data_IF_925791282444
#
_entry.id   IF_925791282444
#
_cell.length_a   1.000
_cell.length_b   1.000
_cell.length_c   1.000
_cell.angle_alpha   90.00
_cell.angle_beta   90.00
_cell.angle_gamma   90.00
#
_symmetry.space_group_name_H-M   'P 1'
#
loop_
_entity.id
_entity.type
_entity.pdbx_description
1 polymer ?
#
# COMPACT_ATOMS: atom_id res chain seq x y z
N UNK A 1 28.75 -13.12 82.42
CA UNK A 1 30.38 -13.49 82.74
C UNK A 1 30.57 -14.24 81.18
N UNK A 2 31.88 -13.76 80.67
CA UNK A 2 32.48 -14.72 79.69
C UNK A 2 31.52 -14.77 78.54
N UNK A 3 32.47 -13.94 77.05
CA UNK A 3 33.57 -13.81 76.75
C UNK A 3 33.86 -15.05 75.54
N UNK A 4 34.23 -14.34 74.81
CA UNK A 4 35.32 -15.21 73.01
C UNK A 4 34.09 -15.83 71.94
N UNK A 5 34.80 -15.60 71.30
CA UNK A 5 35.71 -14.91 69.91
C UNK A 5 35.64 -15.37 68.38
N UNK A 6 35.77 -14.60 67.31
CA UNK A 6 36.64 -14.21 66.29
C UNK A 6 37.44 -14.98 65.75
N UNK A 7 36.85 -15.37 64.26
CA UNK A 7 37.66 -15.58 63.15
C UNK A 7 37.08 -16.05 61.85
N UNK A 8 37.04 -15.23 61.35
CA UNK A 8 37.61 -14.73 59.88
C UNK A 8 37.57 -15.85 58.87
N UNK A 9 37.79 -15.55 57.96
CA UNK A 9 37.97 -16.22 56.79
C UNK A 9 36.84 -16.55 55.34
N UNK A 10 36.46 -15.51 54.69
CA UNK A 10 37.00 -15.75 53.11
C UNK A 10 35.94 -16.36 52.28
N UNK A 11 35.44 -16.11 51.27
CA UNK A 11 35.12 -16.61 50.10
C UNK A 11 33.81 -16.45 50.03
N UNK A 12 32.95 -16.28 48.72
CA UNK A 12 31.88 -16.40 48.11
C UNK A 12 30.57 -15.44 48.46
N UNK A 13 30.67 -14.14 48.53
CA UNK A 13 29.66 -13.27 47.89
C UNK A 13 30.15 -12.81 46.29
N UNK A 14 29.46 -14.21 45.54
CA UNK A 14 29.16 -14.19 44.42
C UNK A 14 28.09 -14.59 43.40
N UNK A 15 27.35 -13.58 43.25
CA UNK A 15 26.79 -13.94 41.97
C UNK A 15 25.54 -14.52 42.39
N UNK A 16 24.30 -13.66 42.88
CA UNK A 16 22.88 -13.64 42.56
C UNK A 16 22.63 -12.27 41.96
N UNK A 17 22.84 -11.85 41.02
CA UNK A 17 22.38 -10.71 40.22
C UNK A 17 21.42 -11.14 38.78
N UNK A 18 20.22 -11.99 39.13
CA UNK A 18 19.45 -12.35 37.96
C UNK A 18 19.58 -11.23 36.95
N UNK A 19 20.35 -10.78 36.22
CA UNK A 19 20.07 -9.71 34.87
C UNK A 19 18.73 -10.62 34.09
N UNK A 20 17.73 -10.25 34.93
CA UNK A 20 16.65 -10.60 33.00
C UNK A 20 16.68 -9.73 32.42
N UNK A 21 17.75 -10.30 31.39
CA UNK A 21 17.08 -9.25 30.05
C UNK A 21 16.04 -9.46 29.32
N UNK A 22 15.32 -9.26 29.29
CA UNK A 22 13.62 -9.52 29.07
C UNK A 22 13.98 -8.88 27.47
N UNK A 23 14.04 -9.99 26.79
CA UNK A 23 13.90 -10.07 25.10
C UNK A 23 12.65 -9.16 24.70
N UNK A 24 13.04 -8.20 24.38
CA UNK A 24 12.35 -7.15 23.83
C UNK A 24 12.26 -7.68 22.12
N UNK A 25 11.57 -8.67 21.73
CA UNK A 25 11.48 -8.97 21.12
C UNK A 25 10.34 -7.98 20.59
N UNK A 26 11.39 -6.91 19.79
CA UNK A 26 10.71 -5.30 18.51
C UNK A 26 9.90 -6.90 17.42
N UNK A 27 8.96 -6.35 17.64
CA UNK A 27 8.20 -7.14 16.22
C UNK A 27 8.22 -6.07 15.41
N UNK A 28 9.44 -6.28 14.46
CA UNK A 28 9.85 -5.91 13.20
C UNK A 28 9.10 -6.71 12.69
N UNK A 29 8.27 -5.68 11.30
CA UNK A 29 7.43 -5.76 10.49
C UNK A 29 7.83 -6.80 9.38
N UNK A 30 7.85 -8.37 9.62
CA UNK A 30 8.48 -9.26 8.61
C UNK A 30 8.38 -9.11 7.26
N UNK A 31 9.42 -8.48 6.20
CA UNK A 31 8.92 -8.78 5.55
C UNK A 31 8.43 -10.18 3.95
N UNK A 32 7.80 -10.23 3.73
CA UNK A 32 7.35 -11.61 2.89
C UNK A 32 8.46 -12.08 2.53
N UNK A 33 8.95 -13.48 2.62
CA UNK A 33 10.14 -14.23 1.65
C UNK A 33 9.37 -14.85 0.55
N UNK A 34 10.72 -15.34 -0.15
CA UNK A 34 10.04 -16.60 -1.22
C UNK A 34 9.79 -17.57 -0.98
N UNK A 35 9.44 -18.12 0.17
CA UNK A 35 9.09 -18.75 0.21
C UNK A 35 7.08 -18.67 0.93
N UNK A 36 7.03 -17.22 1.32
CA UNK A 36 5.38 -16.84 1.12
C UNK A 36 5.01 -16.22 -0.27
N UNK A 37 5.76 -16.07 -1.16
CA UNK A 37 5.19 -16.14 -2.48
C UNK A 37 4.81 -17.32 -3.00
N UNK A 38 5.43 -18.38 -2.68
CA UNK A 38 5.89 -19.51 -3.30
C UNK A 38 4.21 -20.39 -2.56
N UNK A 39 3.93 -20.31 -1.28
CA UNK A 39 3.28 -20.66 -0.59
C UNK A 39 1.95 -20.16 -1.14
N UNK A 40 1.83 -18.75 -1.69
CA UNK A 40 0.30 -18.34 -1.81
C UNK A 40 -0.34 -18.62 -3.33
N UNK A 41 0.32 -19.27 -4.01
CA UNK A 41 -0.38 -19.91 -5.39
C UNK A 41 -1.32 -21.72 -5.05
N UNK A 42 -0.99 -21.91 -3.98
CA UNK A 42 -1.23 -22.77 -3.22
C UNK A 42 -2.36 -22.73 -2.27
N UNK A 43 -2.76 -21.25 -2.40
CA UNK A 43 -3.80 -21.14 -0.92
C UNK A 43 -4.90 -21.03 -2.18
N UNK A 44 -6.28 -20.16 -1.70
CA UNK A 44 -7.33 -20.26 -2.25
C UNK A 44 -7.63 -18.61 -1.45
N UNK A 45 -7.32 -17.81 -2.37
CA UNK A 45 -7.80 -16.24 -2.33
C UNK A 45 -9.37 -15.67 -1.78
N UNK A 46 -9.64 -15.58 -0.79
CA UNK A 46 -10.26 -14.99 -0.40
C UNK A 46 -10.86 -13.42 -0.19
N UNK A 47 -11.64 -12.65 -1.05
CA UNK A 47 -11.92 -11.82 -1.18
C UNK A 47 -12.64 -11.29 -0.01
N UNK A 48 -12.70 -10.08 0.85
CA UNK A 48 -13.52 -10.01 2.03
C UNK A 48 -14.33 -8.39 1.40
N UNK A 49 -15.77 -9.13 1.81
CA UNK A 49 -16.54 -7.99 1.53
C UNK A 49 -16.41 -6.91 2.67
N UNK A 50 -17.13 -5.68 2.49
CA UNK A 50 -17.55 -4.87 3.31
C UNK A 50 -19.37 -5.37 3.78
N UNK A 51 -19.43 -5.14 5.25
CA UNK A 51 -20.25 -5.36 5.99
C UNK A 51 -21.40 -5.01 5.41
N UNK A 52 -21.47 -3.77 4.49
CA UNK A 52 -22.56 -2.64 4.20
C UNK A 52 -23.32 -3.26 3.23
N UNK A 53 -24.59 -3.27 3.20
CA UNK A 53 -25.61 -4.06 2.05
C UNK A 53 -25.46 -2.87 0.58
N UNK A 54 -25.11 -1.71 0.50
CA UNK A 54 -24.93 -0.47 -0.24
C UNK A 54 -23.24 -0.44 -0.62
N UNK A 55 -22.41 -1.09 -0.30
CA UNK A 55 -20.90 -0.82 -0.93
C UNK A 55 -20.33 -0.89 -1.90
N UNK A 56 -20.45 0.17 -2.56
CA UNK A 56 -20.14 0.35 -3.85
C UNK A 56 -18.95 0.00 -4.10
N UNK A 57 -17.53 -0.11 -3.07
CA UNK A 57 -16.47 -1.35 -3.27
C UNK A 57 -16.82 -2.56 -3.40
N UNK A 58 -18.02 -3.38 -2.73
CA UNK A 58 -18.51 -4.48 -2.60
C UNK A 58 -18.53 -4.92 -4.35
N UNK A 59 -19.29 -4.42 -5.01
CA UNK A 59 -20.14 -4.75 -6.45
C UNK A 59 -18.33 -4.14 -7.29
N UNK A 60 -17.98 -3.14 -7.45
CA UNK A 60 -16.46 -2.26 -7.54
C UNK A 60 -15.73 -4.16 -7.42
N UNK A 61 -15.23 -4.53 -6.73
CA UNK A 61 -14.07 -5.33 -6.43
C UNK A 61 -14.47 -6.63 -7.02
N UNK A 62 -15.97 -7.12 -6.76
CA UNK A 62 -16.75 -8.55 -7.31
C UNK A 62 -16.40 -7.96 -8.65
N UNK A 63 -16.71 -7.74 -9.36
CA UNK A 63 -16.65 -7.07 -10.93
C UNK A 63 -15.15 -7.02 -11.23
N UNK A 64 -14.14 -6.75 -10.79
CA UNK A 64 -12.73 -6.56 -10.84
C UNK A 64 -12.37 -7.77 -11.14
N UNK A 65 -12.27 -8.51 -9.89
CA UNK A 65 -11.66 -10.21 -9.56
C UNK A 65 -12.66 -10.78 -10.48
N UNK A 66 -13.32 -10.69 -10.69
CA UNK A 66 -14.07 -11.84 -11.87
C UNK A 66 -13.54 -11.49 -13.48
N UNK A 67 -13.00 -10.02 -13.72
CA UNK A 67 -12.63 -10.02 -14.87
C UNK A 67 -10.68 -10.16 -15.24
N UNK A 68 -10.12 -10.25 -13.89
CA UNK A 68 -8.99 -10.49 -13.88
C UNK A 68 -8.21 -11.15 -13.43
N UNK A 69 -8.50 -11.83 -11.83
CA UNK A 69 -7.72 -12.69 -11.29
C UNK A 69 -7.28 -13.68 -12.06
N UNK A 70 -6.21 -14.59 -12.17
CA UNK A 70 -5.95 -15.68 -12.47
C UNK A 70 -5.17 -16.13 -11.48
N UNK A 71 -4.38 -15.79 -10.40
CA UNK A 71 -3.21 -16.63 -10.03
C UNK A 71 -3.42 -17.89 -9.14
N UNK A 72 -4.58 -17.91 -8.58
CA UNK A 72 -5.32 -18.88 -8.04
C UNK A 72 -7.17 -18.76 -7.85
N UNK A 73 -7.70 -19.97 -7.18
CA UNK A 73 -8.52 -19.85 -6.90
C UNK A 73 -9.03 -19.12 -5.99
N UNK A 74 -10.42 -18.33 -6.29
CA UNK A 74 -10.59 -17.46 -5.61
C UNK A 74 -12.19 -17.50 -5.03
N UNK A 75 -12.50 -17.18 -3.90
CA UNK A 75 -14.18 -16.80 -3.25
C UNK A 75 -14.16 -15.22 -2.84
N UNK A 76 -15.73 -15.19 -2.90
CA UNK A 76 -15.76 -13.86 -1.81
C UNK A 76 -16.99 -14.10 -0.06
N UNK A 77 -16.10 -13.14 0.43
CA UNK A 77 -16.68 -13.58 2.07
C UNK A 77 -16.92 -12.67 2.91
N UNK A 78 -17.64 -12.47 3.60
CA UNK A 78 -17.97 -11.53 4.54
C UNK A 78 -16.40 -11.11 5.49
N UNK A 79 -16.30 -9.96 6.49
CA UNK A 79 -15.92 -10.17 7.94
C UNK A 79 -15.60 -10.94 8.66
N UNK A 80 -16.68 -11.67 8.94
CA UNK A 80 -17.28 -12.45 9.95
C UNK A 80 -16.00 -14.07 9.23
N UNK A 81 -16.14 -14.27 8.26
CA UNK A 81 -15.81 -15.34 7.81
C UNK A 81 -14.52 -14.51 7.72
N UNK A 82 -13.85 -13.99 7.80
CA UNK A 82 -12.74 -13.33 7.22
C UNK A 82 -11.72 -13.95 8.77
N UNK A 83 -12.24 -13.27 9.96
CA UNK A 83 -11.95 -13.40 11.33
C UNK A 83 -11.86 -14.14 11.67
N UNK A 84 -13.36 -15.93 11.32
CA UNK A 84 -13.10 -17.39 11.36
C UNK A 84 -11.47 -17.96 10.58
N UNK A 85 -11.40 -17.33 9.50
CA UNK A 85 -10.63 -18.29 8.31
C UNK A 85 -9.17 -17.42 8.72
N UNK A 86 -8.73 -16.50 9.04
CA UNK A 86 -7.71 -15.19 8.37
C UNK A 86 -6.49 -15.89 9.61
N UNK A 87 -6.86 -17.44 10.33
CA UNK A 87 -5.57 -18.06 10.86
C UNK A 87 -5.31 -19.58 9.98
N UNK A 88 -5.94 -19.91 8.82
CA UNK A 88 -5.72 -20.95 7.67
C UNK A 88 -4.91 -20.94 7.33
N UNK A 89 -3.99 -22.10 7.14
CA UNK A 89 -2.84 -21.43 6.17
C UNK A 89 -3.23 -22.08 4.79
N UNK A 90 -4.42 -22.56 4.35
CA UNK A 90 -4.64 -22.67 3.05
C UNK A 90 -5.34 -21.81 2.30
N UNK A 91 -5.38 -20.46 3.02
CA UNK A 91 -6.24 -18.72 2.54
C UNK A 91 -5.25 -17.90 2.34
N UNK A 92 -5.61 -17.11 1.35
CA UNK A 92 -5.06 -15.83 1.55
C UNK A 92 -6.05 -14.98 1.30
N UNK A 93 -5.81 -13.78 1.56
CA UNK A 93 -7.20 -12.83 1.91
C UNK A 93 -6.52 -11.80 1.00
N UNK A 94 -7.53 -11.07 0.17
CA UNK A 94 -7.70 -9.54 -0.60
C UNK A 94 -8.55 -9.08 0.30
N UNK A 95 -7.81 -7.66 1.55
CA UNK A 95 -9.07 -7.06 2.66
C UNK A 95 -8.67 -5.78 2.39
N UNK A 96 -9.79 -5.01 2.69
CA UNK A 96 -9.33 -3.56 2.79
C UNK A 96 -8.53 -3.66 4.24
N UNK A 97 -7.57 -2.87 4.72
CA UNK A 97 -6.87 -2.15 6.09
C UNK A 97 -6.89 -1.37 6.37
N UNK A 98 -6.86 -0.65 7.88
CA UNK A 98 -6.75 1.11 8.20
C UNK A 98 -5.54 0.57 8.62
N UNK A 99 -4.85 1.51 7.65
CA UNK A 99 -2.92 1.90 8.04
C UNK A 99 -2.49 3.39 8.84
N UNK A 100 -2.02 3.21 9.91
CA UNK A 100 -0.92 4.23 10.42
C UNK A 100 0.00 4.10 10.76
N UNK A 101 0.95 4.76 9.96
CA UNK A 101 2.57 5.23 10.31
C UNK A 101 2.85 5.79 11.20
N UNK A 102 3.30 4.36 11.93
CA UNK A 102 3.96 4.56 13.79
C UNK A 102 5.40 5.67 13.31
N UNK A 103 5.48 6.07 12.53
CA UNK A 103 7.12 6.90 12.89
C UNK A 103 6.18 8.29 11.89
N UNK A 104 4.85 8.47 12.16
CA UNK A 104 3.76 10.03 11.22
C UNK A 104 3.53 10.08 12.88
N UNK A 105 4.05 11.38 13.21
CA UNK A 105 3.27 11.84 14.58
C UNK A 105 1.37 12.70 14.37
N UNK A 106 1.31 12.31 13.04
CA UNK A 106 0.40 12.99 12.51
C UNK A 106 -1.46 12.00 13.00
N UNK A 107 -0.53 10.45 13.19
CA UNK A 107 -2.00 9.69 13.17
C UNK A 107 -2.50 9.47 12.39
N UNK A 108 -2.09 9.97 10.68
CA UNK A 108 -2.99 10.10 9.80
C UNK A 108 -3.66 8.52 9.65
N UNK A 109 -5.02 8.11 8.82
CA UNK A 109 -5.19 6.80 8.23
C UNK A 109 -5.82 6.84 7.28
N UNK A 110 -5.41 5.55 6.29
CA UNK A 110 -5.38 5.21 5.24
C UNK A 110 -6.14 3.87 5.03
N UNK A 111 -7.18 3.92 4.00
CA UNK A 111 -7.57 2.71 3.54
C UNK A 111 -6.30 1.78 2.90
N UNK A 112 -5.98 0.97 2.86
CA UNK A 112 -5.10 0.13 2.02
C UNK A 112 -5.76 -1.11 1.35
N UNK A 113 -5.40 -1.68 0.46
CA UNK A 113 -6.14 -2.70 -0.53
C UNK A 113 -5.22 -3.88 0.02
N UNK A 114 -4.88 -5.00 0.60
CA UNK A 114 -3.70 -5.78 1.10
C UNK A 114 -4.49 -7.11 0.44
N UNK A 115 -2.92 -7.85 0.33
CA UNK A 115 -3.09 -8.73 -0.09
C UNK A 115 -2.09 -9.92 0.70
N UNK A 116 -2.59 -10.65 1.86
CA UNK A 116 -2.29 -11.11 3.21
C UNK A 116 -2.47 -12.77 2.81
N UNK A 117 -1.38 -13.57 3.61
CA UNK A 117 -1.05 -14.97 3.92
C UNK A 117 -2.31 -15.40 4.87
N UNK A 118 -2.98 -16.17 4.98
CA UNK A 118 -3.61 -16.97 6.34
C UNK A 118 -2.24 -17.90 6.87
N UNK A 119 -2.27 -17.23 8.31
CA UNK A 119 -1.46 -17.84 9.20
C UNK A 119 -1.60 -17.80 10.85
N UNK A 120 -1.21 -17.99 11.84
CA UNK A 120 -1.17 -18.44 12.99
C UNK A 120 -1.39 -16.60 13.63
N UNK A 121 -1.32 -15.84 12.86
CA UNK A 121 -0.95 -14.42 13.25
C UNK A 121 -2.86 -14.21 14.00
N UNK A 122 -2.72 -13.35 14.86
CA UNK A 122 -4.25 -12.84 16.23
C UNK A 122 -4.39 -11.61 15.37
N UNK A 123 -3.37 -11.10 15.19
CA UNK A 123 -3.94 -9.35 14.86
C UNK A 123 -3.49 -9.22 12.92
N UNK A 124 -4.29 -8.64 12.13
CA UNK A 124 -4.04 -8.70 10.79
C UNK A 124 -2.86 -8.00 10.33
N UNK A 125 -2.70 -6.85 11.42
CA UNK A 125 -1.01 -6.24 11.06
C UNK A 125 0.32 -7.27 11.04
N UNK A 126 -0.12 -7.97 11.74
CA UNK A 126 0.91 -9.46 12.26
C UNK A 126 1.21 -10.59 11.02
N UNK A 127 -0.37 -10.56 9.81
CA UNK A 127 -0.11 -11.03 8.73
C UNK A 127 0.89 -10.75 7.78
N UNK A 128 1.04 -11.87 6.90
CA UNK A 128 2.16 -11.76 6.17
C UNK A 128 1.69 -10.82 4.97
N UNK A 129 2.18 -9.96 4.84
CA UNK A 129 1.43 -9.13 3.55
C UNK A 129 2.65 -9.00 2.53
N UNK A 130 1.77 -9.66 1.37
CA UNK A 130 2.40 -9.84 0.16
C UNK A 130 2.33 -8.93 -0.75
N UNK A 131 1.47 -7.56 -0.53
CA UNK A 131 1.45 -6.35 -1.43
C UNK A 131 0.52 -5.99 -0.80
N UNK A 132 0.13 -4.56 -0.23
CA UNK A 132 -0.54 -3.51 -0.07
C UNK A 132 -0.27 -1.88 -0.84
N UNK A 133 -1.74 -1.48 -1.31
CA UNK A 133 -1.24 -0.28 -1.34
C UNK A 133 -2.81 1.19 -1.23
N UNK A 134 -2.30 2.21 -1.50
CA UNK A 134 -3.00 2.88 -0.52
C UNK A 134 -3.97 3.22 -1.81
N UNK A 135 -4.87 2.97 -0.88
CA UNK A 135 -6.78 3.19 -1.91
C UNK A 135 -7.11 4.67 -1.53
N UNK A 136 -7.16 5.28 -0.07
CA UNK A 136 -7.74 6.16 0.16
C UNK A 136 -7.35 7.27 1.58
N UNK A 137 -7.62 8.12 2.03
CA UNK A 137 -7.37 8.37 3.42
C UNK A 137 -9.18 7.93 3.42
N UNK A 138 -8.99 7.79 5.00
CA UNK A 138 -10.43 7.12 5.70
C UNK A 138 -11.55 7.69 5.49
N UNK A 139 -11.57 9.14 5.80
CA UNK A 139 -12.87 10.31 5.36
C UNK A 139 -12.77 10.75 3.78
N UNK A 140 -11.86 9.93 2.69
CA UNK A 140 -12.53 10.14 1.98
C UNK A 140 -13.86 9.37 0.79
N UNK A 141 -14.30 9.87 0.05
CA UNK A 141 -15.42 9.10 -0.07
C UNK A 141 -14.75 8.64 -1.42
N UNK A 142 -15.77 6.87 -1.61
CA UNK A 142 -15.52 6.23 -1.96
C UNK A 142 -15.34 6.63 -4.22
N UNK A 143 -16.85 7.49 -4.49
CA UNK A 143 -16.45 7.97 -5.97
C UNK A 143 -14.80 8.74 -6.62
N UNK A 144 -14.33 9.12 -5.06
CA UNK A 144 -13.05 9.42 -5.48
C UNK A 144 -11.79 8.85 -6.40
N UNK A 145 -12.18 7.15 -5.15
CA UNK A 145 -10.78 6.47 -5.56
C UNK A 145 -11.06 4.96 -5.98
N UNK A 146 -12.75 4.96 -6.24
CA UNK A 146 -13.03 3.04 -6.46
C UNK A 146 -12.77 3.01 -8.26
N UNK A 147 -13.20 3.87 -8.56
CA UNK A 147 -13.29 3.85 -9.79
C UNK A 147 -11.80 3.58 -11.11
N UNK A 148 -10.39 3.37 -10.14
CA UNK A 148 -9.27 3.07 -10.08
C UNK A 148 -9.11 1.79 -9.62
N UNK A 149 -10.14 0.52 -9.23
CA UNK A 149 -9.93 0.00 -8.08
C UNK A 149 -9.45 -1.52 -8.88
N UNK A 150 -9.87 -1.91 -10.27
CA UNK A 150 -9.49 -2.79 -10.69
C UNK A 150 -7.76 -2.55 -11.66
N UNK A 151 -7.67 -1.45 -11.96
CA UNK A 151 -5.98 -1.40 -12.01
C UNK A 151 -5.13 -1.65 -10.73
N UNK A 152 -5.87 -1.00 -9.49
CA UNK A 152 -5.06 -1.45 -8.05
C UNK A 152 -5.21 -2.92 -8.17
N UNK A 153 -6.17 -4.56 -8.34
CA UNK A 153 -6.11 -5.22 -8.07
C UNK A 153 -5.13 -6.04 -9.29
N UNK A 154 -5.40 -5.34 -10.67
CA UNK A 154 -4.42 -6.05 -11.53
C UNK A 154 -2.92 -5.70 -11.15
N UNK A 155 -2.45 -4.61 -10.40
CA UNK A 155 -1.72 -4.79 -10.01
C UNK A 155 -0.90 -5.20 -8.65
N UNK A 156 -1.53 -5.65 -8.05
CA UNK A 156 -1.23 -6.36 -6.52
C UNK A 156 -1.02 -7.70 -7.50
N UNK A 157 -1.75 -8.31 -8.21
CA UNK A 157 -1.52 -9.36 -9.25
C UNK A 157 0.13 -9.62 -9.76
N UNK A 158 -0.42 -8.47 -10.64
CA UNK A 158 1.81 -8.29 -11.13
C UNK A 158 2.26 -8.10 -10.48
N UNK A 159 1.99 -7.42 -9.25
CA UNK A 159 3.19 -7.48 -8.26
C UNK A 159 3.95 -8.92 -7.77
N UNK A 160 2.86 -9.79 -7.27
CA UNK A 160 2.91 -11.55 -6.88
C UNK A 160 3.84 -11.85 -8.09
N UNK A 161 3.33 -12.01 -8.63
CA UNK A 161 4.15 -12.56 -10.09
C UNK A 161 5.08 -12.17 -10.39
N UNK A 162 5.63 -11.21 -10.58
CA UNK A 162 6.72 -10.58 -10.60
C UNK A 162 7.65 -10.48 -9.29
N UNK A 163 7.51 -10.87 -8.11
CA UNK A 163 8.21 -10.88 -7.10
C UNK A 163 8.84 -12.42 -7.05
N UNK A 164 7.67 -13.72 -6.82
CA UNK A 164 7.44 -14.73 -7.56
C UNK A 164 8.53 -15.11 -8.41
N UNK A 165 8.64 -14.29 -9.49
CA UNK A 165 9.68 -15.03 -10.32
C UNK A 165 11.34 -14.32 -10.10
N UNK A 166 10.99 -13.00 -9.32
CA UNK A 166 12.50 -12.48 -9.01
C UNK A 166 12.34 -11.80 -7.44
N UNK A 167 12.52 -12.98 -6.58
CA UNK A 167 12.28 -12.71 -5.13
C UNK A 167 13.37 -11.62 -4.70
N UNK A 168 14.30 -11.53 -5.59
CA UNK A 168 15.94 -10.34 -5.17
C UNK A 168 15.49 -9.18 -4.98
N UNK A 169 14.15 -8.83 -5.45
CA UNK A 169 13.59 -7.45 -5.48
C UNK A 169 12.31 -7.13 -4.49
N UNK A 170 12.93 -7.99 -3.36
CA UNK A 170 11.80 -7.81 -2.08
C UNK A 170 12.29 -7.04 -1.10
N UNK A 171 11.90 -6.05 -0.67
CA UNK A 171 11.99 -4.91 -0.22
C UNK A 171 11.75 -4.16 0.41
N UNK A 172 11.99 -3.35 2.07
CA UNK A 172 10.97 -2.49 2.65
C UNK A 172 10.19 -0.99 1.68
N UNK A 173 11.20 -0.98 0.17
CA UNK A 173 10.83 0.23 -0.01
C UNK A 173 10.29 -0.29 -1.75
N UNK A 174 9.85 -1.48 -1.76
CA UNK A 174 8.81 -2.18 -3.19
C UNK A 174 8.63 -1.54 -4.24
N UNK A 175 7.77 -0.14 -3.30
CA UNK A 175 7.09 0.57 -4.48
C UNK A 175 7.97 1.64 -5.20
N UNK A 176 9.10 2.15 -4.64
CA UNK A 176 9.85 2.63 -5.40
C UNK A 176 11.06 2.39 -6.51
N UNK A 177 10.94 0.80 -6.10
CA UNK A 177 11.65 -0.14 -7.58
C UNK A 177 11.14 -0.33 -9.10
N UNK A 178 9.74 0.23 -8.64
CA UNK A 178 8.74 0.24 -9.73
C UNK A 178 8.99 2.16 -10.32
N UNK A 179 10.17 3.31 -9.83
CA UNK A 179 10.55 4.25 -10.59
C UNK A 179 11.56 3.81 -11.90
N UNK A 180 12.41 3.02 -11.65
CA UNK A 180 12.80 2.52 -12.68
C UNK A 180 12.39 2.26 -14.39
N UNK A 181 11.00 2.35 -14.10
CA UNK A 181 10.20 2.62 -15.26
C UNK A 181 9.69 3.81 -15.30
N UNK A 182 9.92 5.22 -14.95
CA UNK A 182 9.64 6.35 -14.77
C UNK A 182 9.84 7.05 -16.17
N UNK A 183 10.93 6.44 -16.58
CA UNK A 183 11.39 7.15 -17.97
C UNK A 183 10.41 6.74 -19.31
N UNK A 184 9.42 5.68 -18.92
CA UNK A 184 8.70 5.81 -20.16
C UNK A 184 6.71 5.87 -19.99
N UNK A 185 7.31 7.00 -18.87
CA UNK A 185 5.87 7.95 -18.69
C UNK A 185 5.89 9.01 -19.85
N UNK A 186 7.18 9.34 -20.76
CA UNK A 186 7.38 10.57 -21.87
C UNK A 186 6.81 9.93 -22.94
N UNK A 187 7.04 8.52 -23.37
CA UNK A 187 5.62 7.69 -24.27
C UNK A 187 4.51 7.40 -24.11
N UNK A 188 4.00 7.72 -23.00
CA UNK A 188 2.33 7.61 -22.55
C UNK A 188 1.82 9.01 -22.27
N UNK A 189 0.86 9.22 -22.84
CA UNK A 189 0.00 10.43 -22.42
C UNK A 189 -0.47 10.27 -20.33
N UNK A 190 -0.33 11.14 -19.98
CA UNK A 190 -0.60 11.32 -18.59
C UNK A 190 -2.46 12.06 -18.03
N UNK A 191 -2.94 11.70 -17.86
CA UNK A 191 -4.26 11.31 -17.20
C UNK A 191 -4.32 11.99 -15.76
N UNK A 192 -4.81 13.23 -15.67
CA UNK A 192 -5.09 13.96 -14.12
C UNK A 192 -6.05 14.18 -13.86
N UNK A 193 -6.75 14.66 -12.92
CA UNK A 193 -8.17 15.77 -12.47
C UNK A 193 -6.96 16.58 -12.15
N UNK A 194 -8.57 17.84 -12.39
CA UNK A 194 -7.96 19.34 -12.25
C UNK A 194 -7.72 19.76 -10.25
N UNK A 195 -8.57 18.37 -9.93
CA UNK A 195 -8.51 18.11 -8.06
C UNK A 195 -6.99 17.86 -7.45
N UNK A 196 -6.55 16.87 -8.36
CA UNK A 196 -5.59 16.76 -7.86
C UNK A 196 -4.21 17.77 -8.76
N UNK A 197 -4.57 18.64 -9.00
CA UNK A 197 -3.57 19.69 -9.14
C UNK A 197 -3.38 20.62 -8.39
N UNK A 198 -1.99 21.08 -7.90
CA UNK A 198 -2.41 22.55 -6.89
C UNK A 198 -2.37 23.58 -7.88
N UNK A 199 -3.26 24.71 -7.75
CA UNK A 199 -4.14 25.75 -7.84
C UNK A 199 -3.24 26.60 -9.24
N UNK A 200 -1.45 26.47 -9.28
CA UNK A 200 -0.71 27.29 -10.04
C UNK A 200 -0.39 26.12 -11.23
N UNK A 201 -1.02 25.11 -11.22
CA UNK A 201 -0.56 24.28 -12.19
C UNK A 201 -1.63 23.59 -13.02
N UNK A 202 -3.41 24.12 -12.96
CA UNK A 202 -4.70 23.94 -13.39
C UNK A 202 -4.45 24.20 -14.76
N UNK A 203 -3.55 24.44 -15.57
CA UNK A 203 -3.80 24.46 -16.92
C UNK A 203 -2.94 24.12 -17.56
N UNK A 204 -2.89 22.95 -19.01
CA UNK A 204 -2.14 22.83 -19.99
C UNK A 204 -1.23 23.28 -19.97
N UNK A 205 -1.05 24.75 -20.33
CA UNK A 205 -0.19 25.53 -20.64
C UNK A 205 1.27 25.79 -19.47
N UNK A 206 0.25 25.82 -18.41
CA UNK A 206 1.23 25.58 -16.97
C UNK A 206 2.11 24.66 -16.96
N UNK A 207 1.10 23.21 -16.83
CA UNK A 207 2.20 21.78 -16.92
C UNK A 207 3.25 21.81 -18.11
N UNK A 208 2.36 22.28 -19.23
CA UNK A 208 4.01 22.00 -20.52
C UNK A 208 5.46 22.76 -19.90
N UNK A 209 5.63 23.88 -19.63
CA UNK A 209 6.56 24.58 -18.72
C UNK A 209 7.26 23.70 -17.60
N UNK A 210 6.72 22.34 -17.24
CA UNK A 210 7.10 21.51 -16.13
C UNK A 210 7.59 20.34 -16.82
N UNK A 211 6.82 19.81 -17.93
CA UNK A 211 7.05 18.59 -18.37
C UNK A 211 6.36 18.48 -19.35
N UNK A 212 7.15 18.37 -20.62
CA UNK A 212 6.99 18.05 -21.96
C UNK A 212 6.32 17.05 -22.60
N UNK A 213 6.17 16.19 -21.96
CA UNK A 213 5.55 14.87 -22.23
C UNK A 213 4.19 15.11 -22.42
N UNK A 214 2.98 14.28 -22.85
CA UNK A 214 2.04 14.21 -23.44
C UNK A 214 1.27 14.30 -22.00
N UNK A 215 0.55 15.31 -21.75
CA UNK A 215 -0.80 15.35 -20.62
C UNK A 215 -2.11 15.69 -21.29
N UNK A 216 -2.56 15.32 -19.92
CA UNK A 216 -4.64 15.54 -20.30
C UNK A 216 -4.78 15.74 -18.97
N UNK A 217 -5.70 16.92 -18.52
CA UNK A 217 -6.78 17.10 -18.09
C UNK A 217 -7.67 16.63 -17.91
N UNK A 218 -8.44 15.66 -17.02
CA UNK A 218 -9.88 14.78 -17.64
C UNK A 218 -10.13 14.29 -16.44
N UNK A 219 -11.65 13.66 -16.65
CA UNK A 219 -12.67 13.50 -15.83
C UNK A 219 -12.41 12.15 -14.58
N UNK A 220 -12.81 11.93 -13.49
CA UNK A 220 -12.85 10.68 -13.35
C UNK A 220 -13.10 9.40 -14.32
N UNK A 221 -14.36 9.63 -15.10
CA UNK A 221 -14.69 8.80 -16.52
C UNK A 221 -14.14 8.46 -16.94
N UNK A 222 -12.98 9.35 -17.75
CA UNK A 222 -12.08 9.52 -18.54
C UNK A 222 -10.89 8.61 -18.26
N UNK A 223 -10.74 8.25 -17.02
CA UNK A 223 -9.59 7.53 -16.06
C UNK A 223 -10.22 6.23 -16.08
N UNK A 224 -11.59 6.13 -15.78
CA UNK A 224 -12.14 4.85 -15.22
C UNK A 224 -12.19 3.91 -16.72
N UNK A 225 -12.41 5.11 -17.96
CA UNK A 225 -12.58 3.98 -19.30
C UNK A 225 -11.60 3.96 -19.95
N UNK A 226 -10.25 4.47 -19.56
CA UNK A 226 -8.99 4.12 -19.86
C UNK A 226 -8.65 2.87 -19.33
N UNK A 227 -9.08 2.80 -18.19
CA UNK A 227 -8.66 1.44 -17.60
C UNK A 227 -9.24 0.44 -18.31
N UNK A 228 -10.53 0.58 -18.30
CA UNK A 228 -11.68 -0.39 -18.41
C UNK A 228 -11.07 -1.18 -20.08
N UNK A 229 -10.50 -0.22 -20.88
CA UNK A 229 -10.29 -0.39 -22.30
C UNK A 229 -9.14 -1.05 -22.22
N UNK A 230 -8.35 -0.92 -21.35
CA UNK A 230 -6.82 -1.39 -21.21
C UNK A 230 -5.67 -0.60 -21.93
N UNK A 231 -5.94 1.23 -22.35
CA UNK A 231 -5.25 1.69 -23.53
C UNK A 231 -3.69 1.75 -22.90
N UNK A 232 -3.19 1.58 -23.79
CA UNK A 232 -1.48 1.11 -23.93
C UNK A 232 -1.01 3.02 -24.10
N UNK A 233 -1.55 3.48 -24.52
CA UNK A 233 -1.30 5.29 -24.60
C UNK A 233 -1.30 5.82 -23.55
N UNK A 234 -1.91 5.33 -21.97
CA UNK A 234 -2.62 6.31 -20.83
C UNK A 234 -1.61 5.53 -19.77
N UNK A 235 -1.10 6.34 -19.18
CA UNK A 235 -1.10 6.20 -17.84
C UNK A 235 -1.79 7.41 -16.88
N UNK A 236 -2.32 7.52 -15.76
CA UNK A 236 -3.02 7.96 -14.59
C UNK A 236 -3.05 8.11 -13.45
N UNK A 237 -2.65 9.35 -12.90
CA UNK A 237 -2.72 9.82 -11.49
C UNK A 237 -3.40 9.00 -10.44
N UNK A 238 -3.07 8.63 -9.49
CA UNK A 238 -3.37 7.59 -8.28
C UNK A 238 -3.09 8.74 -6.92
N UNK A 239 -3.75 9.41 -6.69
CA UNK A 239 -3.20 10.25 -5.30
C UNK A 239 -4.06 9.89 -4.15
N UNK A 240 -3.18 9.41 -3.21
CA UNK A 240 -3.82 9.05 -2.08
C UNK A 240 -3.61 10.49 -0.97
N UNK A 241 -4.74 11.44 -0.34
CA UNK A 241 -4.51 12.56 0.56
C UNK A 241 -5.69 12.71 1.34
N UNK A 242 -5.69 13.67 2.38
CA UNK A 242 -7.18 13.80 3.13
C UNK A 242 -7.45 14.78 2.14
N UNK A 243 -7.62 15.34 1.20
CA UNK A 243 -8.56 15.89 -0.33
C UNK A 243 -8.92 17.35 0.36
N UNK A 244 -8.73 17.17 1.92
CA UNK A 244 -8.94 19.14 2.80
C UNK A 244 -7.37 19.71 3.14
N UNK A 245 -7.56 21.12 2.92
CA UNK A 245 -6.24 22.04 3.30
C UNK A 245 -6.66 21.97 4.55
N UNK A 246 -5.22 21.86 4.87
CA UNK A 246 -4.86 22.20 6.63
C UNK A 246 -4.39 20.72 7.35
N UNK A 247 -5.05 19.66 7.03
CA UNK A 247 -4.50 18.62 7.01
C UNK A 247 -3.38 17.51 7.17
N UNK A 248 -2.61 18.10 8.41
CA UNK A 248 -0.98 17.03 8.10
C UNK A 248 -1.62 15.40 7.83
N UNK A 249 -1.10 15.13 6.59
CA UNK A 249 -1.03 13.47 6.10
C UNK A 249 0.08 13.31 5.30
N UNK A 250 0.44 12.15 5.39
CA UNK A 250 1.50 11.65 4.15
C UNK A 250 0.12 11.91 2.79
N UNK A 251 0.71 12.00 1.60
CA UNK A 251 0.40 12.14 0.04
C UNK A 251 0.68 11.41 -0.58
N UNK A 252 0.31 10.49 -0.90
CA UNK A 252 0.98 9.45 -1.82
C UNK A 252 0.70 9.87 -2.82
N UNK A 253 1.74 9.20 -4.19
CA UNK A 253 1.45 9.85 -6.00
C UNK A 253 1.71 8.96 -6.47
N UNK A 254 0.68 8.38 -7.02
CA UNK A 254 1.56 6.90 -8.19
C UNK A 254 1.03 7.21 -9.18
N UNK A 255 1.74 6.98 -10.19
CA UNK A 255 1.35 6.83 -11.71
C UNK A 255 0.82 5.32 -11.97
N UNK A 256 -0.19 5.22 -12.59
CA UNK A 256 -0.62 3.71 -13.10
C UNK A 256 -0.42 3.65 -14.54
N UNK A 257 -0.04 2.31 -15.53
CA UNK A 257 -0.46 2.51 -16.83
C UNK A 257 -2.12 1.71 -16.52
N UNK A 258 -2.80 2.12 -17.50
CA UNK A 258 -4.26 1.87 -17.92
C UNK A 258 -4.48 0.18 -18.32
N UNK A 259 -3.66 0.02 -19.15
CA UNK A 259 -3.02 -1.15 -20.02
C UNK A 259 -2.17 -2.08 -19.31
N UNK A 260 -1.64 -2.11 -18.45
CA UNK A 260 -0.50 -2.94 -17.89
C UNK A 260 -0.49 -2.93 -16.21
N UNK A 261 -1.79 -2.06 -15.68
CA UNK A 261 -1.31 -1.85 -13.78
C UNK A 261 0.26 -1.27 -13.59
N UNK A 262 1.29 -1.32 -14.55
CA UNK A 262 2.24 -0.99 -13.70
C UNK A 262 2.27 0.26 -13.25
N UNK A 263 3.25 0.29 -11.86
CA UNK A 263 3.64 1.58 -11.53
C UNK A 263 4.94 1.83 -12.24
N UNK A 264 4.42 3.47 -12.84
CA UNK A 264 6.00 4.12 -13.41
C UNK A 264 6.15 5.15 -12.70
N UNK A 265 5.47 5.41 -11.97
CA UNK A 265 5.75 6.56 -10.89
C UNK A 265 5.44 6.60 -9.32
N UNK A 266 6.30 6.04 -8.15
CA UNK A 266 5.68 6.65 -7.09
C UNK A 266 6.67 7.37 -5.98
N UNK A 267 6.06 7.96 -5.42
CA UNK A 267 6.62 9.31 -3.85
C UNK A 267 5.43 9.63 -3.46
N UNK A 268 5.97 9.76 -2.28
CA UNK A 268 4.91 10.48 -1.67
C UNK A 268 5.60 11.96 -0.74
N UNK A 269 5.05 12.63 -0.38
CA UNK A 269 5.05 13.88 0.85
C UNK A 269 4.21 14.08 1.89
N UNK A 270 4.86 14.33 3.27
CA UNK A 270 4.26 15.38 4.20
C UNK A 270 3.62 16.37 4.28
N UNK A 271 2.22 16.37 3.85
CA UNK A 271 1.90 17.63 3.60
C UNK A 271 2.25 18.65 4.98
N UNK A 272 2.91 19.53 4.56
CA UNK A 272 3.06 21.06 5.49
C UNK A 272 2.87 22.36 5.14
N UNK A 273 2.34 22.83 6.27
CA UNK A 273 2.45 24.28 6.00
C UNK A 273 1.08 24.11 4.79
N UNK A 274 1.47 25.50 3.83
CA UNK A 274 0.44 25.70 2.68
C UNK A 274 0.84 24.74 1.81
N UNK A 275 1.69 23.35 1.97
CA UNK A 275 1.08 22.38 1.03
C UNK A 275 0.08 22.15 0.53
N UNK A 276 -0.57 21.97 -0.67
CA UNK A 276 -1.37 20.72 -0.99
C UNK A 276 -1.44 19.13 -0.66
N UNK A 277 -2.14 18.63 -0.81
CA UNK A 277 -2.29 17.14 -1.10
C UNK A 277 -2.65 16.81 -2.62
N UNK A 278 -1.70 17.54 -3.36
CA UNK A 278 -1.96 17.51 -5.10
C UNK A 278 -0.48 17.22 -5.54
N UNK A 279 -0.45 16.81 -6.52
CA UNK A 279 0.63 16.42 -7.68
C UNK A 279 1.02 17.81 -7.89
N UNK A 280 2.71 17.51 -7.05
CA UNK A 280 3.46 18.94 -7.08
C UNK A 280 4.56 19.85 -7.90
N UNK A 281 4.54 20.77 -8.57
CA UNK A 281 5.47 21.02 -9.50
C UNK A 281 6.64 20.10 -9.53
N UNK A 282 7.35 19.78 -7.70
CA UNK A 282 8.80 19.15 -8.17
C UNK A 282 8.32 17.22 -8.83
N UNK A 283 7.06 17.00 -8.70
CA UNK A 283 6.59 15.78 -9.28
C UNK A 283 6.86 15.56 -10.99
N UNK A 284 6.14 16.64 -11.68
CA UNK A 284 6.40 16.61 -12.73
C UNK A 284 8.14 16.88 -13.26
N UNK A 285 8.86 17.60 -12.81
CA UNK A 285 10.14 17.39 -12.79
C UNK A 285 10.76 16.38 -12.93
N UNK A 286 10.19 15.69 -11.65
CA UNK A 286 11.08 14.23 -11.47
C UNK A 286 10.77 13.16 -12.54
N UNK A 287 9.51 13.29 -13.20
CA UNK A 287 9.22 12.52 -14.45
C UNK A 287 10.24 13.01 -16.13
N UNK A 288 10.84 13.88 -15.71
CA UNK A 288 12.19 14.69 -16.54
C UNK A 288 13.44 13.93 -16.51
N UNK A 289 13.62 12.37 -15.08
CA UNK A 289 14.85 11.81 -15.11
C UNK A 289 14.37 10.37 -15.42
#
# INVERSE_FOLDING_TARGET
MISIAKKSIKNLVISIFMVTVGFHAFSQESLPTKLDYQKFYKTKTLVVLENSPFSEYNDKVKEAIKQNWVLNEYDFISNEEFDQKKTNPNYSFLVTSIVTFNKDKTKAQYNFLSLLLGEKATDITNMKDLCSVPMSYINVDEENYLYKLESLIRFIQNHVSMVSKNPSIISDNILKYYNKNMAQVKNKTLYITQEDLPPNTRSISKIRKLYPGRVKIVTTQEIEKAINNKNKDVVFLHKVGPEQKGHKARCFKIIIGADDAKIYYFDYHMIKNKQTDSFLVRDFKRLLN
#
